data_IF_821305968509
#
_entry.id   IF_821305968509
#
_cell.length_a   1.000
_cell.length_b   1.000
_cell.length_c   1.000
_cell.angle_alpha   90.00
_cell.angle_beta   90.00
_cell.angle_gamma   90.00
#
_symmetry.space_group_name_H-M   'P 1'
#
loop_
_entity.id
_entity.type
_entity.pdbx_description
1 polymer ?
#
# COMPACT_ATOMS: atom_id res chain seq x y z
N UNK A 1 -1.83 4.40 -26.94
CA UNK A 1 -1.36 3.98 -26.07
C UNK A 1 -0.89 4.66 -24.56
N UNK A 2 -1.92 4.94 -23.83
CA UNK A 2 -2.21 6.63 -22.60
C UNK A 2 -1.35 5.29 -21.80
N UNK A 3 -0.35 6.56 -21.17
CA UNK A 3 0.83 6.29 -20.61
C UNK A 3 0.15 5.60 -19.06
N UNK A 4 0.84 4.46 -18.95
CA UNK A 4 0.66 4.18 -17.35
C UNK A 4 1.07 5.23 -16.22
N UNK A 5 -0.22 5.29 -15.98
CA UNK A 5 -0.03 6.18 -14.76
C UNK A 5 0.92 5.91 -13.72
N UNK A 6 1.88 6.43 -13.68
CA UNK A 6 3.56 6.06 -12.41
C UNK A 6 2.79 6.47 -10.92
N UNK A 7 2.66 5.04 -10.60
CA UNK A 7 2.73 5.42 -9.06
C UNK A 7 1.77 6.94 -8.35
N UNK A 8 0.47 7.02 -8.85
CA UNK A 8 -0.44 7.68 -8.11
C UNK A 8 -0.85 7.67 -6.42
N UNK A 9 -0.26 6.48 -6.08
CA UNK A 9 -0.06 6.66 -4.10
C UNK A 9 0.07 7.45 -4.08
N UNK A 10 0.11 7.74 -2.70
CA UNK A 10 0.95 8.62 -1.56
C UNK A 10 1.32 7.35 -0.61
N UNK A 11 2.50 7.51 -0.44
CA UNK A 11 3.56 6.52 0.26
C UNK A 11 2.72 6.41 1.69
N UNK A 12 2.54 7.66 2.30
CA UNK A 12 1.09 7.53 3.39
C UNK A 12 0.79 6.93 3.74
N UNK A 13 -0.80 7.09 2.16
CA UNK A 13 -1.40 6.27 2.47
C UNK A 13 -1.32 4.70 2.39
N UNK A 14 -0.21 4.13 1.85
CA UNK A 14 0.03 2.71 2.14
C UNK A 14 0.83 2.33 3.32
N UNK A 15 1.51 3.42 4.26
CA UNK A 15 1.37 2.76 5.00
C UNK A 15 0.41 2.61 6.03
N UNK A 16 -0.75 3.54 5.91
CA UNK A 16 -1.96 3.41 6.74
C UNK A 16 -2.33 2.09 6.39
N UNK A 17 -2.51 2.05 5.03
CA UNK A 17 -2.95 0.72 4.49
C UNK A 17 -2.75 -0.34 5.32
N UNK A 18 -1.67 -0.40 5.52
CA UNK A 18 -0.60 -1.99 5.29
C UNK A 18 -0.95 -1.95 6.94
N UNK A 19 -0.42 -0.73 7.99
CA UNK A 19 -1.38 -0.68 9.65
C UNK A 19 -2.59 -1.26 9.25
N UNK A 20 -3.50 -0.60 8.88
CA UNK A 20 -5.48 -1.02 8.96
C UNK A 20 -5.26 -2.24 8.69
N UNK A 21 -4.71 -2.95 7.73
CA UNK A 21 -4.54 -4.27 7.49
C UNK A 21 -4.34 -5.54 9.24
N UNK A 22 -3.28 -5.46 8.96
CA UNK A 22 -2.28 -5.44 9.84
C UNK A 22 -2.97 -6.00 11.10
N UNK A 23 -3.86 -4.55 11.65
CA UNK A 23 -4.49 -4.68 12.72
C UNK A 23 -5.93 -5.24 12.72
N UNK A 24 -6.27 -5.91 11.19
CA UNK A 24 -7.60 -6.32 11.13
C UNK A 24 -8.54 -5.54 11.24
N UNK A 25 -8.52 -4.41 11.13
CA UNK A 25 -9.37 -3.16 10.77
C UNK A 25 -10.12 -3.14 9.81
N UNK A 26 -9.22 -3.57 8.56
CA UNK A 26 -9.94 -3.77 7.17
C UNK A 26 -9.07 -4.98 6.43
N UNK A 27 -9.98 -5.22 5.30
CA UNK A 27 -9.41 -6.51 4.76
C UNK A 27 -8.90 -5.22 3.42
N UNK A 28 -8.23 -6.46 2.83
CA UNK A 28 -7.29 -5.60 1.48
C UNK A 28 -8.01 -4.63 0.31
N UNK A 29 -9.35 -5.48 0.58
CA UNK A 29 -9.83 -4.61 -1.04
C UNK A 29 -10.73 -3.25 0.17
N UNK A 30 -11.10 -3.58 1.20
CA UNK A 30 -11.26 -1.86 1.74
C UNK A 30 -10.38 -0.83 1.73
N UNK A 31 -9.09 -1.44 1.98
CA UNK A 31 -8.02 -0.81 2.14
C UNK A 31 -7.36 -0.16 0.84
N UNK A 32 -7.30 -1.10 -0.36
CA UNK A 32 -7.17 -0.46 -1.39
C UNK A 32 -7.55 0.60 -2.14
N UNK A 33 -9.61 0.61 -1.31
CA UNK A 33 -10.10 1.42 -1.81
C UNK A 33 -10.50 2.97 -1.32
N UNK A 34 -9.97 2.73 0.23
CA UNK A 34 -10.33 3.88 1.26
C UNK A 34 -8.84 4.58 0.81
N UNK A 35 -7.97 3.82 0.78
CA UNK A 35 -6.22 4.81 0.86
C UNK A 35 -5.97 4.77 -0.80
N UNK A 36 -6.68 4.36 -1.60
CA UNK A 36 -6.41 4.89 -3.25
C UNK A 36 -5.39 3.67 -2.84
N UNK A 37 -5.07 2.75 -2.79
CA UNK A 37 -3.30 2.29 -2.86
C UNK A 37 -3.90 0.74 -3.86
N UNK A 38 -2.85 0.18 -4.70
CA UNK A 38 -3.01 -0.89 -5.58
C UNK A 38 -3.15 -2.13 -4.65
N UNK A 39 -3.93 -2.70 -4.28
CA UNK A 39 -3.90 -3.92 -3.69
C UNK A 39 -3.22 -4.93 -3.85
N UNK A 40 -2.48 -5.56 -4.65
CA UNK A 40 -1.51 -6.28 -5.50
C UNK A 40 -0.05 -5.88 -4.49
N UNK A 41 -0.11 -4.64 -4.42
CA UNK A 41 1.39 -3.67 -4.21
C UNK A 41 0.61 -4.13 -2.40
N UNK A 42 0.34 -3.32 -2.04
CA UNK A 42 -0.32 -3.90 -0.11
C UNK A 42 -0.24 -5.38 0.20
N UNK A 43 -0.79 -6.09 -0.63
CA UNK A 43 -1.10 -7.75 -0.36
C UNK A 43 0.63 -7.82 -0.01
N UNK A 44 1.48 -7.54 -1.01
CA UNK A 44 2.51 -7.83 -0.75
C UNK A 44 3.73 -7.33 0.16
N UNK A 45 3.52 -6.05 0.64
CA UNK A 45 3.74 -5.22 1.63
C UNK A 45 3.51 -5.82 2.81
N UNK A 46 1.65 -6.37 2.95
CA UNK A 46 1.36 -7.04 4.52
C UNK A 46 2.14 -8.22 4.56
N UNK A 47 2.33 -9.18 3.73
CA UNK A 47 2.91 -10.24 3.57
C UNK A 47 4.19 -10.16 3.51
N UNK A 48 5.32 -9.07 3.33
CA UNK A 48 6.70 -9.10 3.71
C UNK A 48 7.12 -9.10 5.14
N UNK A 49 5.74 -8.40 5.43
CA UNK A 49 6.17 -8.34 7.46
C UNK A 49 7.18 -7.16 7.71
N UNK A 50 7.89 -6.07 6.61
CA UNK A 50 8.33 -5.47 7.16
C UNK A 50 7.80 -3.93 7.10
N UNK A 51 8.25 -2.71 8.10
CA UNK A 51 7.26 -1.58 7.82
C UNK A 51 7.02 -1.19 6.74
N UNK A 52 5.71 -0.57 6.09
CA UNK A 52 5.57 -0.85 4.81
C UNK A 52 6.48 1.15 4.41
N UNK A 53 6.94 2.39 6.08
CA UNK A 53 7.65 2.73 5.30
C UNK A 53 9.64 2.61 4.86
N UNK A 54 9.82 1.49 5.35
CA UNK A 54 11.11 1.28 5.13
C UNK A 54 11.00 0.80 3.67
N UNK A 55 10.28 -0.06 3.29
CA UNK A 55 9.67 -0.65 1.90
C UNK A 55 9.49 0.62 0.95
N UNK A 56 9.15 1.68 1.04
CA UNK A 56 8.94 2.96 0.37
C UNK A 56 10.37 3.99 0.23
N UNK A 57 11.09 3.95 1.19
CA UNK A 57 12.36 4.81 1.79
C UNK A 57 13.47 4.16 0.51
N UNK A 58 13.43 2.99 0.55
CA UNK A 58 14.42 2.21 -0.87
C UNK A 58 14.52 2.83 -1.56
N UNK A 59 13.94 3.80 -1.97
CA UNK A 59 14.01 4.14 -3.54
C UNK A 59 14.56 5.70 -3.25
N UNK A 60 15.25 6.76 -3.18
CA UNK A 60 15.85 7.65 -4.06
C UNK A 60 17.11 7.61 -4.37
#
# INVERSE_FOLDING_TARGET
MAPTKRKTWSKEAMVQAVEAVREKKMGYLKASKVYCVPKGTLERYVKDGRPAEELLEVKL
#
